data_IF_868414868850
#
_entry.id   IF_868414868850
#
_cell.length_a   1.000
_cell.length_b   1.000
_cell.length_c   1.000
_cell.angle_alpha   90.00
_cell.angle_beta   90.00
_cell.angle_gamma   90.00
#
_symmetry.space_group_name_H-M   'P 1'
#
loop_
_entity.id
_entity.type
_entity.pdbx_description
1 polymer ?
#
# COMPACT_ATOMS: atom_id res chain seq x y z
N UNK A 1 -21.76 7.93 -26.77
CA UNK A 1 -20.44 7.22 -26.28
C UNK A 1 -20.09 6.82 -24.95
N UNK A 2 -19.96 5.46 -24.28
CA UNK A 2 -19.78 5.33 -23.28
C UNK A 2 -18.22 5.70 -22.56
N UNK A 3 -18.58 6.55 -21.88
CA UNK A 3 -17.01 6.88 -20.89
C UNK A 3 -16.55 5.52 -20.37
N UNK A 4 -15.11 4.91 -20.60
CA UNK A 4 -14.31 4.07 -19.93
C UNK A 4 -13.55 4.88 -19.25
N UNK A 5 -13.72 4.85 -17.98
CA UNK A 5 -12.68 5.32 -16.38
C UNK A 5 -11.89 4.40 -16.16
N UNK A 6 -10.65 4.58 -16.73
CA UNK A 6 -9.51 3.31 -16.11
C UNK A 6 -9.08 4.39 -14.70
N UNK A 7 -9.32 2.74 -13.67
CA UNK A 7 -8.93 3.08 -12.53
C UNK A 7 -7.79 2.02 -12.20
N UNK A 8 -6.42 2.32 -12.27
CA UNK A 8 -4.92 2.38 -11.88
C UNK A 8 -4.77 1.83 -10.33
N UNK A 9 -5.75 1.79 -9.75
CA UNK A 9 -6.02 1.31 -8.35
C UNK A 9 -5.27 0.38 -7.84
N UNK A 10 -4.57 -0.34 -6.75
CA UNK A 10 -4.24 -1.40 -6.65
C UNK A 10 -5.71 -1.65 -5.58
N UNK A 11 -6.40 -3.00 -5.82
CA UNK A 11 -7.38 -3.06 -5.10
C UNK A 11 -7.27 -4.49 -4.39
N UNK A 12 -7.19 -4.48 -2.93
CA UNK A 12 -7.35 -5.68 -2.15
C UNK A 12 -8.95 -6.12 -2.18
N UNK A 13 -8.80 -7.61 -2.41
CA UNK A 13 -10.12 -8.18 -2.27
C UNK A 13 -11.15 -8.26 -2.17
N UNK A 14 -12.22 -8.78 -3.05
CA UNK A 14 -13.88 -8.86 -3.49
C UNK A 14 -14.31 -7.37 -4.01
N UNK A 15 -13.69 -6.73 -4.77
CA UNK A 15 -13.66 -5.59 -5.40
C UNK A 15 -14.07 -5.95 -6.52
N UNK A 16 -14.15 -6.75 -7.54
CA UNK A 16 -14.73 -7.34 -8.81
C UNK A 16 -15.82 -7.17 -8.43
N UNK A 17 -16.03 -8.43 -7.58
CA UNK A 17 -17.80 -8.85 -6.78
C UNK A 17 -18.70 -7.95 -6.46
N UNK A 18 -17.90 -6.26 -5.56
CA UNK A 18 -18.68 -5.50 -5.15
C UNK A 18 -18.67 -4.50 -6.58
N UNK A 19 -18.24 -4.20 -7.23
CA UNK A 19 -18.58 -3.86 -8.36
C UNK A 19 -19.27 -4.32 -9.35
N UNK A 20 -19.74 -5.64 -9.68
CA UNK A 20 -20.57 -6.17 -10.02
C UNK A 20 -21.77 -6.69 -9.15
N UNK A 21 -21.55 -6.85 -8.09
CA UNK A 21 -22.74 -6.14 -7.04
C UNK A 21 -23.49 -5.24 -7.63
N UNK A 22 -22.54 -3.76 -7.74
CA UNK A 22 -23.16 -2.62 -8.00
C UNK A 22 -23.84 -2.39 -9.59
N UNK A 23 -24.12 -3.35 -10.27
CA UNK A 23 -24.60 -3.18 -11.56
C UNK A 23 -23.35 -3.11 -12.64
N UNK A 24 -21.94 -2.88 -12.32
CA UNK A 24 -20.98 -2.63 -13.30
C UNK A 24 -20.39 -3.51 -13.88
N UNK A 25 -19.38 -3.81 -15.04
CA UNK A 25 -18.58 -4.35 -15.61
C UNK A 25 -17.77 -4.38 -15.29
N UNK A 26 -16.17 -4.71 -14.78
CA UNK A 26 -15.13 -4.61 -14.95
C UNK A 26 -14.32 -6.08 -15.67
N UNK A 27 -13.17 -5.37 -16.38
CA UNK A 27 -12.12 -6.58 -16.91
C UNK A 27 -11.04 -6.94 -15.89
N UNK A 28 -10.92 -7.93 -15.23
CA UNK A 28 -10.20 -8.10 -14.37
C UNK A 28 -8.11 -8.70 -15.45
N UNK A 29 -7.01 -8.57 -15.18
CA UNK A 29 -6.41 -9.14 -15.90
C UNK A 29 -5.53 -9.79 -14.72
N UNK A 30 -4.75 -10.90 -15.17
CA UNK A 30 -3.62 -11.50 -13.66
C UNK A 30 -2.41 -10.69 -14.19
N UNK A 31 -2.28 -10.06 -13.07
CA UNK A 31 -0.63 -9.38 -13.32
C UNK A 31 0.63 -10.13 -13.03
N UNK A 32 1.79 -10.26 -14.10
CA UNK A 32 3.00 -10.94 -13.60
C UNK A 32 3.48 -9.47 -12.41
N UNK A 33 4.81 -10.32 -11.69
CA UNK A 33 4.99 -10.30 -10.73
C UNK A 33 5.95 -8.82 -10.87
N UNK A 34 6.43 -8.51 -11.79
CA UNK A 34 6.82 -7.05 -12.39
C UNK A 34 6.31 -6.10 -12.72
N UNK A 35 5.10 -6.58 -12.91
CA UNK A 35 3.99 -5.55 -13.16
C UNK A 35 3.45 -5.26 -11.64
N UNK A 36 3.38 -6.32 -10.72
CA UNK A 36 2.56 -6.10 -9.54
C UNK A 36 3.61 -5.29 -8.62
N UNK A 37 4.78 -5.42 -8.72
CA UNK A 37 6.03 -4.65 -8.05
C UNK A 37 5.17 -2.73 -8.60
N UNK A 38 5.64 -3.19 -9.73
CA UNK A 38 5.44 -1.56 -10.60
C UNK A 38 4.08 -0.49 -10.23
N UNK A 39 2.82 -1.41 -10.02
CA UNK A 39 1.75 -1.27 -9.26
C UNK A 39 2.17 -0.73 -8.00
N UNK A 40 2.46 -1.37 -7.06
CA UNK A 40 3.23 -1.29 -5.29
C UNK A 40 3.59 0.01 -5.36
N UNK A 41 4.77 0.20 -6.30
CA UNK A 41 5.80 1.43 -6.30
C UNK A 41 4.77 2.97 -6.56
N UNK A 42 3.96 2.70 -7.40
CA UNK A 42 3.15 3.68 -7.97
C UNK A 42 2.43 4.18 -6.68
N UNK A 43 1.48 2.75 -5.83
CA UNK A 43 0.74 3.08 -4.72
C UNK A 43 1.53 4.02 -3.82
N UNK A 44 3.04 3.39 -3.65
CA UNK A 44 3.39 3.92 -2.65
C UNK A 44 3.48 5.42 -2.57
N UNK A 45 4.12 5.86 -3.58
CA UNK A 45 4.17 7.48 -4.23
C UNK A 45 2.74 7.92 -3.87
N UNK A 46 1.75 7.85 -4.40
CA UNK A 46 0.43 7.91 -4.11
C UNK A 46 -0.02 8.36 -2.43
N UNK A 47 0.62 7.24 -1.80
CA UNK A 47 0.58 7.42 -0.15
C UNK A 47 1.35 8.41 0.72
N UNK A 48 2.42 8.54 0.14
CA UNK A 48 3.35 9.27 0.46
C UNK A 48 3.23 10.89 0.34
N UNK A 49 2.81 11.19 -0.79
CA UNK A 49 1.83 12.36 -1.43
C UNK A 49 0.57 12.88 -0.50
N UNK A 50 -0.15 11.70 -0.29
CA UNK A 50 -1.63 12.10 0.12
C UNK A 50 -0.85 12.25 1.98
N UNK A 51 -0.09 11.86 2.30
CA UNK A 51 0.31 12.39 3.56
C UNK A 51 1.00 13.89 3.88
N UNK A 52 2.01 14.11 2.80
CA UNK A 52 2.60 15.29 2.35
C UNK A 52 1.74 16.33 2.17
N UNK A 53 0.52 15.74 1.87
CA UNK A 53 -0.50 17.15 1.83
C UNK A 53 -1.52 17.41 3.31
N UNK A 54 -1.67 16.57 3.51
CA UNK A 54 -2.83 16.10 4.36
C UNK A 54 -2.24 16.29 6.10
N UNK A 55 -0.79 15.16 6.32
CA UNK A 55 -0.09 15.23 7.46
C UNK A 55 -1.24 14.49 8.77
N UNK A 56 -2.38 13.82 7.54
CA UNK A 56 -2.77 12.80 8.92
C UNK A 56 -2.22 11.20 9.24
N UNK A 57 -2.55 10.99 9.96
CA UNK A 57 -1.86 9.39 10.40
C UNK A 57 -2.67 8.67 9.25
N UNK A 58 -3.11 8.23 9.14
CA UNK A 58 -4.32 7.54 8.69
C UNK A 58 -3.29 7.41 7.32
N UNK A 59 -3.01 8.04 6.80
CA UNK A 59 -1.86 8.14 5.37
C UNK A 59 -0.37 7.38 5.71
N UNK A 60 -0.26 7.26 6.92
CA UNK A 60 0.78 6.79 7.53
C UNK A 60 0.76 5.24 7.48
N UNK A 61 -0.64 4.70 7.93
CA UNK A 61 -0.98 4.18 8.24
C UNK A 61 -1.14 2.74 6.68
N UNK A 62 -1.50 3.81 5.39
CA UNK A 62 -1.67 3.49 4.09
C UNK A 62 -0.13 3.17 3.92
N UNK A 63 0.94 3.79 3.99
CA UNK A 63 2.01 3.85 3.42
C UNK A 63 2.43 2.23 4.01
N UNK A 64 2.37 1.94 5.26
CA UNK A 64 3.07 0.88 6.01
C UNK A 64 2.07 -0.30 5.02
N UNK A 65 0.87 -0.26 5.07
CA UNK A 65 0.10 -1.22 4.43
C UNK A 65 0.71 -1.76 2.83
N UNK A 66 1.05 -0.68 2.18
CA UNK A 66 1.83 -0.59 0.97
C UNK A 66 3.33 -0.77 1.36
N UNK A 67 4.25 -1.07 2.07
CA UNK A 67 5.29 -1.25 2.83
C UNK A 67 5.39 -2.63 2.53
N UNK A 68 4.46 -3.11 3.44
CA UNK A 68 4.01 -4.57 3.62
C UNK A 68 3.90 -5.25 2.66
N UNK A 69 3.19 -5.01 1.93
CA UNK A 69 2.98 -6.02 0.39
C UNK A 69 3.66 -5.70 -0.60
N UNK A 70 5.17 -5.18 -0.56
CA UNK A 70 5.88 -4.82 -1.09
C UNK A 70 6.83 -6.03 -0.87
N UNK A 71 7.00 -5.57 0.28
CA UNK A 71 8.27 -6.71 1.36
C UNK A 71 7.45 -8.07 1.13
N UNK A 72 6.37 -7.98 1.09
CA UNK A 72 5.72 -9.64 1.00
C UNK A 72 6.35 -10.53 -0.29
N UNK A 73 5.62 -9.25 -1.32
CA UNK A 73 6.38 -9.46 -2.44
C UNK A 73 7.70 -9.71 -3.18
N UNK A 74 8.64 -9.32 -2.26
CA UNK A 74 9.66 -9.37 -2.78
C UNK A 74 10.38 -10.64 -1.95
N UNK A 75 9.39 -11.22 -0.85
CA UNK A 75 10.06 -12.48 -0.37
C UNK A 75 10.34 -12.10 1.07
N UNK A 76 9.70 -11.05 1.46
CA UNK A 76 10.17 -10.65 2.99
C UNK A 76 8.84 -10.82 3.68
N UNK A 77 9.28 -11.42 4.91
CA UNK A 77 8.07 -11.36 6.27
C UNK A 77 7.67 -9.84 6.77
N UNK A 78 6.68 -9.35 6.98
CA UNK A 78 6.57 -8.54 7.68
C UNK A 78 7.38 -7.92 8.90
N UNK A 79 7.28 -9.43 9.84
CA UNK A 79 7.90 -9.49 10.82
C UNK A 79 9.63 -9.51 10.58
N UNK A 80 10.12 -10.03 9.56
CA UNK A 80 11.72 -10.17 9.25
C UNK A 80 12.14 -8.11 8.89
N UNK A 81 11.02 -7.06 8.09
CA UNK A 81 11.08 -6.10 8.09
C UNK A 81 11.09 -5.59 9.00
N UNK A 82 10.69 -5.81 10.13
CA UNK A 82 10.57 -5.00 11.67
C UNK A 82 11.52 -5.47 12.15
N UNK A 83 11.98 -6.33 12.21
CA UNK A 83 13.17 -6.91 13.06
C UNK A 83 13.86 -6.07 12.50
N UNK A 84 14.37 -5.48 11.36
CA UNK A 84 15.82 -4.44 10.29
C UNK A 84 15.51 -3.14 11.14
N UNK A 85 17.11 -2.90 11.83
CA UNK A 85 16.99 -1.92 12.96
C UNK A 85 16.94 -0.14 12.25
N UNK A 86 16.00 0.81 12.37
CA UNK A 86 15.59 1.18 12.21
C UNK A 86 16.17 3.36 12.10
N UNK A 87 17.42 2.98 12.80
CA UNK A 87 18.57 3.90 13.49
C UNK A 87 19.31 4.67 12.48
N UNK A 88 18.87 4.26 11.11
CA UNK A 88 19.51 5.01 10.25
C UNK A 88 19.23 6.54 9.99
N UNK A 89 17.92 7.12 10.36
CA UNK A 89 17.91 8.68 10.90
C UNK A 89 18.94 9.76 11.53
N UNK A 90 19.30 8.91 12.90
CA UNK A 90 19.71 9.60 13.89
C UNK A 90 18.87 10.05 14.54
N UNK A 91 17.96 9.92 14.46
CA UNK A 91 16.62 10.57 15.59
C UNK A 91 16.74 9.91 16.40
N UNK A 92 16.63 10.41 18.29
CA UNK A 92 16.64 9.69 18.99
C UNK A 92 15.14 8.46 19.19
N UNK A 93 16.02 7.40 19.37
CA UNK A 93 14.49 6.59 19.02
C UNK A 93 14.18 6.86 20.97
N UNK A 94 12.52 7.44 20.85
CA UNK A 94 11.79 7.34 21.46
C UNK A 94 11.34 6.54 22.68
N UNK A 95 11.70 6.81 23.66
CA UNK A 95 12.16 5.55 24.90
C UNK A 95 10.73 4.82 24.63
N UNK A 96 10.68 3.82 24.94
CA UNK A 96 9.67 2.92 24.63
C UNK A 96 8.95 3.55 25.26
N UNK A 97 7.12 3.90 25.35
CA UNK A 97 6.32 3.84 26.38
C UNK A 97 6.58 2.55 27.40
N UNK A 98 7.18 2.85 28.19
CA UNK A 98 7.07 1.83 29.64
C UNK A 98 6.09 1.62 30.34
N UNK A 99 4.84 0.65 29.97
CA UNK A 99 3.75 0.52 30.03
C UNK A 99 4.16 0.05 31.54
N UNK A 100 3.92 0.58 33.03
CA UNK A 100 4.10 0.02 34.20
C UNK A 100 3.13 -1.17 34.26
#
# INVERSE_FOLDING_TARGET
>A
MSRIITYTKLVRDKIPEIIEASGKKCDTAGLTYTDFLDMLDKKLGEEVKEYQESHEVEELADILEVIYAIAETQGVSKKQLEDIPLNRLGLPVLPELVTD
#
